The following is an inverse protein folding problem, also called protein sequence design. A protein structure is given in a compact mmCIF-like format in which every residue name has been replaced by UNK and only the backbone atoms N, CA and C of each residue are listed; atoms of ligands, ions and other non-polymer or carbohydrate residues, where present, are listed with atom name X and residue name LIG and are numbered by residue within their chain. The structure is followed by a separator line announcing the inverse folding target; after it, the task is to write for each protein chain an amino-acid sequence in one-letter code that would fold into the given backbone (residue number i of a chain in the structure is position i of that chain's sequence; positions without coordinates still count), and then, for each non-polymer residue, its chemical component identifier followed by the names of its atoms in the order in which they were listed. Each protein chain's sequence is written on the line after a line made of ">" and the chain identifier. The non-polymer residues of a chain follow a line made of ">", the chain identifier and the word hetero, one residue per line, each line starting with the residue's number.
data_IF_774059787083
#
_entry.id   IF_774059787083
#
_cell.length_a   1.000
_cell.length_b   1.000
_cell.length_c   1.000
_cell.angle_alpha   90.00
_cell.angle_beta   90.00
_cell.angle_gamma   90.00
#
_symmetry.space_group_name_H-M   'P 1'
#
loop_
_entity.id
_entity.type
_entity.pdbx_description
1 polymer ?
#
# COMPACT_ATOMS: atom_id res chain seq x y z
N UNK A 1 -27.29 7.03 -22.92
CA UNK A 1 -26.33 8.09 -23.18
C UNK A 1 -26.41 8.37 -21.46
N UNK A 2 -26.81 8.27 -20.89
CA UNK A 2 -27.17 8.44 -19.09
C UNK A 2 -26.61 7.82 -18.43
N UNK A 3 -26.69 6.24 -18.38
CA UNK A 3 -25.25 5.01 -17.74
C UNK A 3 -24.35 5.60 -18.00
N UNK A 4 -23.70 5.91 -19.03
CA UNK A 4 -22.04 6.54 -18.87
C UNK A 4 -21.70 7.58 -18.47
N UNK A 5 -22.60 8.50 -18.61
CA UNK A 5 -22.60 9.80 -17.81
C UNK A 5 -22.20 9.66 -16.18
N UNK A 6 -23.43 8.70 -15.85
CA UNK A 6 -23.30 8.78 -14.58
C UNK A 6 -22.02 7.70 -13.95
N UNK A 7 -21.59 6.96 -14.58
CA UNK A 7 -20.45 6.06 -14.29
C UNK A 7 -19.08 6.81 -14.04
N UNK A 8 -18.84 7.73 -15.61
CA UNK A 8 -17.71 8.69 -15.06
C UNK A 8 -17.56 10.00 -14.03
N UNK A 9 -19.10 10.56 -13.40
CA UNK A 9 -18.90 11.47 -12.58
C UNK A 9 -18.54 10.31 -11.15
N UNK A 10 -19.05 9.22 -11.04
CA UNK A 10 -18.71 8.26 -9.87
C UNK A 10 -16.85 8.12 -10.08
N UNK A 11 -16.51 7.97 -11.19
CA UNK A 11 -15.46 7.59 -11.04
C UNK A 11 -14.22 9.10 -10.56
N UNK A 12 -15.02 10.34 -11.46
CA UNK A 12 -14.53 11.24 -10.81
C UNK A 12 -14.61 11.71 -9.14
N UNK A 13 -15.67 11.47 -8.95
CA UNK A 13 -15.79 11.21 -7.22
C UNK A 13 -14.71 10.63 -6.81
N UNK A 14 -14.82 9.41 -6.97
CA UNK A 14 -13.74 8.68 -6.16
C UNK A 14 -12.31 8.71 -6.44
N UNK A 15 -11.74 9.32 -7.47
CA UNK A 15 -10.74 9.86 -8.19
C UNK A 15 -10.11 11.08 -6.96
N UNK A 16 -10.84 12.01 -6.78
CA UNK A 16 -10.80 13.19 -6.13
C UNK A 16 -10.67 12.98 -4.90
N UNK A 17 -11.79 12.29 -4.34
CA UNK A 17 -11.89 11.86 -2.60
C UNK A 17 -10.11 11.42 -2.37
N UNK A 18 -9.83 10.10 -3.25
CA UNK A 18 -9.18 9.48 -2.93
C UNK A 18 -7.63 10.67 -2.79
N UNK A 19 -7.33 11.20 -3.64
CA UNK A 19 -6.50 12.78 -3.65
C UNK A 19 -6.76 13.47 -2.43
N UNK A 20 -8.22 13.68 -1.97
CA UNK A 20 -8.05 14.90 -1.02
C UNK A 20 -7.63 13.82 0.59
N UNK A 21 -8.01 12.59 0.61
CA UNK A 21 -8.02 11.68 1.72
C UNK A 21 -6.48 11.70 2.02
N UNK A 22 -5.99 11.52 0.86
CA UNK A 22 -4.53 11.39 0.96
C UNK A 22 -3.54 12.61 1.15
N UNK A 23 -3.85 13.89 0.96
CA UNK A 23 -3.13 14.89 0.88
C UNK A 23 -3.86 15.67 2.35
N UNK A 24 -5.05 15.50 2.61
CA UNK A 24 -6.01 16.60 3.89
C UNK A 24 -5.86 15.50 5.08
N UNK A 25 -5.76 13.81 5.11
CA UNK A 25 -6.61 13.07 5.83
C UNK A 25 -8.13 12.73 5.59
N UNK A 26 -8.12 11.95 5.47
CA UNK A 26 -9.77 11.19 5.57
C UNK A 26 -11.04 12.10 6.75
N UNK A 27 -9.84 12.10 8.14
CA UNK A 27 -10.78 12.94 9.04
C UNK A 27 -11.30 14.09 8.81
N UNK A 28 -10.40 14.90 8.20
CA UNK A 28 -10.54 16.49 7.72
C UNK A 28 -11.17 16.39 6.19
N UNK A 29 -11.69 15.92 5.59
CA UNK A 29 -11.89 15.41 4.31
C UNK A 29 -14.09 14.94 4.62
N UNK A 30 -14.86 15.84 3.95
CA UNK A 30 -16.36 15.50 4.12
C UNK A 30 -16.79 15.55 2.88
N UNK A 31 -17.91 14.86 2.52
CA UNK A 31 -18.71 14.94 1.14
C UNK A 31 -18.85 16.49 1.00
N UNK A 32 -18.81 17.53 1.47
CA UNK A 32 -19.44 18.86 1.11
C UNK A 32 -17.99 19.20 0.24
N UNK A 33 -16.50 19.07 1.20
CA UNK A 33 -15.43 19.40 0.86
C UNK A 33 -15.16 18.83 -0.94
N UNK A 34 -16.08 17.47 -0.62
CA UNK A 34 -15.38 16.87 -2.22
C UNK A 34 -16.78 17.35 -3.60
N UNK A 35 -17.89 17.74 -3.28
CA UNK A 35 -18.71 18.03 -3.85
C UNK A 35 -18.04 19.54 -4.23
N UNK A 36 -17.47 20.52 -3.34
CA UNK A 36 -17.47 22.01 -3.76
C UNK A 36 -15.97 21.48 -4.92
N UNK A 37 -15.03 20.58 -4.56
CA UNK A 37 -13.47 20.74 -5.44
C UNK A 37 -13.98 20.11 -6.62
N UNK A 38 -15.17 19.38 -6.84
CA UNK A 38 -15.86 18.87 -8.05
C UNK A 38 -17.11 20.23 -8.80
N UNK A 39 -17.10 21.19 -8.46
CA UNK A 39 -18.08 22.18 -8.85
C UNK A 39 -19.13 21.70 -8.99
N UNK A 40 -19.88 20.75 -8.32
CA UNK A 40 -21.17 20.17 -8.03
C UNK A 40 -21.62 20.30 -6.66
N UNK A 41 -23.33 20.49 -6.86
CA UNK A 41 -23.98 20.45 -5.27
C UNK A 41 -23.98 19.15 -4.72
N UNK A 42 -24.18 19.05 -3.33
CA UNK A 42 -24.14 17.98 -2.78
C UNK A 42 -25.16 17.16 -2.74
N UNK A 43 -26.15 17.43 -2.95
CA UNK A 43 -27.59 16.69 -3.62
C UNK A 43 -27.01 15.95 -4.96
N UNK A 44 -26.52 16.24 -5.82
CA UNK A 44 -25.78 15.21 -6.95
C UNK A 44 -24.70 14.21 -6.35
N UNK A 45 -24.07 14.90 -5.48
CA UNK A 45 -23.23 13.67 -4.82
C UNK A 45 -23.71 12.70 -4.37
N UNK A 46 -25.08 13.17 -3.09
CA UNK A 46 -25.50 12.05 -2.25
C UNK A 46 -26.23 11.16 -3.65
N UNK A 47 -26.21 11.74 -4.55
CA UNK A 47 -27.04 11.21 -6.28
C UNK A 47 -26.32 9.79 -6.06
N UNK A 48 -25.17 10.20 -6.09
CA UNK A 48 -24.11 8.62 -6.12
C UNK A 48 -23.31 8.08 -4.92
N UNK A 49 -23.21 8.57 -4.01
CA UNK A 49 -22.98 8.13 -2.93
C UNK A 49 -23.32 8.65 -1.45
N UNK A 50 -24.31 7.92 -0.73
CA UNK A 50 -24.90 8.51 0.70
C UNK A 50 -24.37 9.18 1.23
N UNK A 51 -23.37 8.63 1.45
CA UNK A 51 -22.47 9.05 2.72
C UNK A 51 -20.66 9.03 2.71
N UNK A 52 -19.64 9.68 2.81
CA UNK A 52 -18.18 9.59 3.15
C UNK A 52 -17.95 7.88 2.98
N UNK A 53 -18.76 6.79 4.04
CA UNK A 53 -18.37 5.51 4.54
C UNK A 53 -18.59 4.90 2.93
N UNK A 54 -19.25 5.19 2.08
CA UNK A 54 -19.82 4.18 0.91
C UNK A 54 -18.62 5.05 -0.34
N UNK A 55 -17.87 6.26 -0.27
CA UNK A 55 -16.82 6.69 -1.09
C UNK A 55 -15.42 5.18 -0.17
N UNK A 56 -15.08 5.32 1.11
CA UNK A 56 -14.31 4.45 1.25
C UNK A 56 -14.67 3.19 1.06
N UNK A 57 -15.45 2.72 1.14
CA UNK A 57 -15.46 1.36 0.48
C UNK A 57 -15.47 1.05 -0.13
N UNK A 58 -15.90 1.45 -1.32
CA UNK A 58 -15.92 1.89 -2.70
C UNK A 58 -13.98 1.85 -2.92
N UNK A 59 -13.86 2.58 -2.88
CA UNK A 59 -11.95 2.78 -2.08
C UNK A 59 -10.93 1.76 -2.50
N UNK A 60 -11.66 0.79 -0.98
CA UNK A 60 -11.35 -0.28 -0.04
C UNK A 60 -11.33 -1.61 -1.32
N UNK A 61 -12.28 -1.51 -2.21
CA UNK A 61 -13.14 -2.69 -3.34
C UNK A 61 -11.88 -2.55 -4.10
N UNK A 62 -11.77 -0.98 -4.86
CA UNK A 62 -11.02 -1.17 -5.64
C UNK A 62 -9.67 -1.30 -5.56
N UNK A 63 -9.18 -0.74 -4.08
CA UNK A 63 -7.47 -0.98 -3.30
C UNK A 63 -7.04 -3.17 -3.58
N UNK A 64 -8.07 -3.36 -3.21
CA UNK A 64 -8.25 -5.01 -2.84
C UNK A 64 -8.31 -5.25 -4.10
N UNK A 65 -8.92 -5.32 -5.20
CA UNK A 65 -9.15 -5.82 -6.61
C UNK A 65 -7.48 -5.86 -7.14
N UNK A 66 -7.27 -4.09 -7.55
CA UNK A 66 -5.73 -3.93 -8.25
C UNK A 66 -4.97 -4.63 -7.78
N UNK A 67 -4.65 -4.86 -6.18
CA UNK A 67 -3.69 -5.07 -5.58
C UNK A 67 -3.54 -7.29 -5.64
N UNK A 68 -4.47 -7.43 -5.70
CA UNK A 68 -5.00 -8.90 -5.64
C UNK A 68 -4.44 -9.37 -6.98
N UNK A 69 -5.04 -8.39 -8.06
CA UNK A 69 -4.96 -8.90 -9.65
C UNK A 69 -3.27 -8.22 -9.66
N UNK A 70 -2.98 -7.34 -9.29
CA UNK A 70 -1.29 -7.18 -9.57
C UNK A 70 -0.55 -8.54 -8.85
N UNK A 71 -0.89 -8.81 -7.75
CA UNK A 71 -0.05 -9.98 -7.16
C UNK A 71 -0.39 -11.23 -7.83
N UNK A 72 -0.83 -11.72 -9.12
CA UNK A 72 -1.21 -13.21 -9.91
C UNK A 72 -0.03 -13.33 -10.28
N UNK A 73 0.33 -14.87 -9.91
CA UNK A 73 0.81 -15.28 -10.44
C UNK A 73 0.90 -16.13 -11.94
N UNK A 74 2.09 -15.84 -12.87
CA UNK A 74 1.86 -16.34 -14.24
C UNK A 74 1.69 -17.49 -14.21
N UNK A 75 0.86 -17.70 -15.24
CA UNK A 75 -0.34 -19.20 -15.47
C UNK A 75 0.90 -19.75 -16.42
N UNK A 76 1.83 -19.55 -16.80
CA UNK A 76 2.25 -20.25 -17.96
C UNK A 76 4.17 -20.27 -17.90
N UNK A 77 4.42 -19.69 -16.67
CA UNK A 77 5.85 -19.70 -16.44
C UNK A 77 6.45 -19.62 -15.07
N UNK A 78 7.78 -20.21 -14.77
CA UNK A 78 8.05 -20.25 -13.54
C UNK A 78 8.20 -18.45 -13.22
N UNK A 79 8.54 -18.17 -11.82
CA UNK A 79 8.94 -16.96 -11.56
C UNK A 79 10.53 -16.86 -11.95
N UNK A 80 10.87 -15.15 -12.24
CA UNK A 80 12.32 -14.99 -12.25
C UNK A 80 12.74 -13.46 -11.71
N UNK A 81 14.02 -13.36 -11.94
CA UNK A 81 14.28 -12.05 -10.77
C UNK A 81 13.08 -10.76 -11.43
N UNK A 82 12.68 -10.63 -12.60
CA UNK A 82 12.28 -9.45 -12.99
C UNK A 82 10.96 -9.32 -12.03
N UNK A 83 10.26 -10.69 -12.10
CA UNK A 83 9.13 -10.57 -11.42
C UNK A 83 9.30 -10.49 -10.02
N UNK A 84 10.20 -10.44 -8.89
CA UNK A 84 10.13 -9.71 -7.90
C UNK A 84 10.35 -8.43 -7.64
N UNK A 85 11.15 -7.95 -8.90
CA UNK A 85 11.50 -6.45 -8.95
C UNK A 85 9.74 -5.71 -9.52
N UNK A 86 9.04 -6.17 -10.10
CA UNK A 86 8.06 -6.31 -10.56
C UNK A 86 7.20 -6.50 -9.63
N UNK A 87 6.70 -7.18 -8.54
CA UNK A 87 6.06 -7.22 -7.65
C UNK A 87 6.78 -5.96 -6.39
N UNK A 88 7.59 -5.62 -6.25
CA UNK A 88 7.89 -4.45 -5.56
C UNK A 88 7.57 -3.31 -6.27
N UNK A 89 7.55 -3.00 -7.42
CA UNK A 89 7.16 -2.13 -8.17
C UNK A 89 5.67 -1.68 -7.73
N UNK A 90 4.87 -3.06 -8.07
CA UNK A 90 3.76 -2.62 -7.91
C UNK A 90 3.26 -2.11 -6.33
N UNK A 91 4.13 -2.91 -5.43
CA UNK A 91 3.08 -2.89 -4.39
C UNK A 91 3.87 -1.55 -3.35
N UNK A 92 4.78 -0.81 -4.29
CA UNK A 92 5.35 0.42 -3.71
C UNK A 92 3.94 1.47 -4.43
N UNK A 93 3.40 0.97 -5.97
CA UNK A 93 2.69 2.26 -6.60
C UNK A 93 1.45 2.08 -5.83
N UNK A 94 1.15 0.90 -5.13
CA UNK A 94 -0.16 0.86 -4.99
C UNK A 94 -0.41 1.49 -3.04
N UNK A 95 0.94 1.50 -2.33
CA UNK A 95 1.04 1.96 -1.12
C UNK A 95 0.98 3.27 -1.07
N UNK A 96 1.39 3.89 -2.31
CA UNK A 96 1.91 5.53 -2.64
C UNK A 96 0.44 5.95 -3.10
N UNK A 97 -0.67 4.94 -4.02
CA UNK A 97 -1.87 5.68 -3.85
C UNK A 97 -2.71 5.37 -3.48
N UNK A 98 -2.53 4.47 -2.76
CA UNK A 98 -3.67 4.15 -1.36
C UNK A 98 -3.31 4.50 -0.06
N UNK A 99 -2.21 5.61 0.18
CA UNK A 99 -1.59 5.53 1.24
C UNK A 99 -2.73 5.89 2.66
N UNK A 100 -3.76 6.87 2.30
CA UNK A 100 -4.93 7.08 3.41
C UNK A 100 -5.17 5.98 4.48
N UNK A 101 -5.27 4.94 3.69
CA UNK A 101 -5.62 3.32 4.11
C UNK A 101 -4.51 2.58 5.08
N UNK A 102 -3.30 3.40 5.15
CA UNK A 102 -2.65 2.45 5.56
C UNK A 102 -2.21 3.31 6.76
N UNK A 103 -2.40 4.78 6.91
CA UNK A 103 -2.27 5.45 7.79
C UNK A 103 -3.39 5.49 8.73
N UNK A 104 -4.80 5.92 7.84
CA UNK A 104 -5.98 5.71 9.02
C UNK A 104 -6.46 4.77 9.01
N UNK A 105 -5.43 3.89 9.39
CA UNK A 105 -6.44 1.90 8.71
C UNK A 105 -6.87 1.82 10.56
N UNK A 106 -6.50 2.52 12.09
CA UNK A 106 -7.10 2.02 13.04
C UNK A 106 -8.55 3.31 13.13
N UNK A 107 -8.82 4.12 12.99
CA UNK A 107 -9.51 4.99 12.92
C UNK A 107 -10.68 4.28 11.75
N UNK A 108 -10.56 3.70 10.86
CA UNK A 108 -11.44 3.36 9.88
C UNK A 108 -11.71 2.01 9.80
N UNK A 109 -11.04 1.13 10.92
CA UNK A 109 -11.71 -0.24 11.81
C UNK A 109 -12.59 0.50 12.28
N UNK A 110 -12.43 1.22 13.41
CA UNK A 110 -13.10 1.95 14.39
C UNK A 110 -14.20 2.33 13.77
N UNK A 111 -14.48 3.47 13.24
CA UNK A 111 -15.54 4.44 12.55
C UNK A 111 -16.14 3.85 11.29
N UNK A 112 -15.71 2.63 10.57
CA UNK A 112 -16.61 1.79 9.23
C UNK A 112 -16.73 0.73 9.24
N UNK A 113 -18.22 0.18 9.55
CA UNK A 113 -18.28 -1.15 10.19
C UNK A 113 -17.67 -1.68 8.28
N UNK A 114 -18.06 -1.67 7.51
CA UNK A 114 -18.08 -2.06 6.02
C UNK A 114 -16.38 -2.30 6.10
N UNK A 115 -15.37 -1.40 6.40
CA UNK A 115 -13.78 -1.39 6.04
C UNK A 115 -13.72 -2.27 7.30
N UNK A 116 -14.13 -2.30 8.54
CA UNK A 116 -13.79 -3.36 9.54
C UNK A 116 -13.96 -4.98 9.39
N UNK A 117 -15.28 -5.26 8.33
CA UNK A 117 -14.94 -6.29 7.80
C UNK A 117 -14.22 -6.96 6.94
N UNK A 118 -13.86 -5.88 5.63
CA UNK A 118 -13.09 -5.70 4.53
C UNK A 118 -12.04 -6.14 4.99
N UNK A 119 -11.32 -5.43 5.43
CA UNK A 119 -9.75 -5.17 6.10
C UNK A 119 -9.11 -6.78 6.47
N UNK A 120 -9.82 -7.22 7.12
CA UNK A 120 -9.34 -8.39 7.59
C UNK A 120 -9.19 -9.37 6.46
N UNK A 121 -10.25 -9.54 5.74
CA UNK A 121 -10.50 -10.65 4.63
C UNK A 121 -9.58 -9.94 3.58
N UNK A 122 -8.94 -9.59 3.19
CA UNK A 122 -8.23 -8.23 2.12
C UNK A 122 -6.64 -8.62 2.87
N UNK A 123 -6.17 -8.39 3.93
CA UNK A 123 -5.56 -8.95 4.99
C UNK A 123 -4.84 -10.56 4.94
N UNK A 124 -5.67 -10.91 4.65
CA UNK A 124 -5.75 -12.75 5.19
C UNK A 124 -5.49 -13.15 2.83
N UNK A 125 -5.96 -12.53 1.86
CA UNK A 125 -5.80 -12.86 0.78
C UNK A 125 -4.72 -12.73 0.48
N UNK A 126 -3.89 -10.84 0.67
CA UNK A 126 -2.48 -11.06 0.68
C UNK A 126 -1.69 -11.65 0.90
N UNK A 127 -1.69 -11.68 2.40
CA UNK A 127 -0.51 -13.18 2.99
C UNK A 127 -0.47 -14.15 2.64
N UNK A 128 -2.15 -14.88 2.31
CA UNK A 128 -2.03 -15.96 1.34
C UNK A 128 -1.46 -16.33 0.04
N UNK A 129 -1.54 -15.01 -1.21
CA UNK A 129 -1.04 -14.96 -1.93
C UNK A 129 0.88 -14.17 -1.88
N UNK A 130 1.01 -13.71 -0.69
CA UNK A 130 2.26 -13.65 -0.70
C UNK A 130 3.08 -14.83 -0.45
N UNK A 131 2.19 -15.79 0.69
CA UNK A 131 3.16 -17.56 0.58
C UNK A 131 3.09 -18.23 -0.60
N UNK A 132 2.32 -17.74 -1.61
CA UNK A 132 2.15 -18.41 -3.13
C UNK A 132 3.38 -18.24 -3.87
N UNK A 133 3.46 -16.68 -3.67
CA UNK A 133 4.63 -16.14 -4.26
C UNK A 133 5.83 -16.11 -3.84
N UNK A 134 6.39 -16.08 -2.61
CA UNK A 134 7.94 -16.94 -2.09
C UNK A 134 8.07 -18.41 -2.30
N UNK A 135 6.85 -18.97 -1.91
CA UNK A 135 6.78 -20.70 -2.74
C UNK A 135 7.30 -20.49 -4.49
N UNK A 136 7.02 -20.08 -4.83
CA UNK A 136 6.97 -19.85 -6.30
C UNK A 136 8.49 -19.54 -6.39
N UNK A 137 8.89 -18.72 -5.70
CA UNK A 137 11.00 -18.27 -5.60
C UNK A 137 11.44 -19.22 -5.10
N UNK A 138 10.89 -19.95 -4.29
CA UNK A 138 11.64 -21.16 -3.77
C UNK A 138 11.75 -22.27 -4.99
N UNK A 139 10.85 -22.73 -5.68
CA UNK A 139 10.45 -23.39 -6.64
C UNK A 139 11.42 -23.33 -7.78
N UNK A 140 11.47 -22.12 -8.22
CA UNK A 140 12.11 -21.15 -9.40
C UNK A 140 13.95 -21.48 -8.82
N UNK A 141 14.17 -21.32 -7.90
CA UNK A 141 15.36 -21.78 -7.12
C UNK A 141 16.37 -20.75 -6.70
N UNK A 142 15.27 -19.04 -6.61
CA UNK A 142 15.82 -18.05 -6.52
C UNK A 142 16.02 -17.90 -4.89
N UNK A 143 15.31 -19.07 -4.16
CA UNK A 143 15.53 -18.21 -2.91
C UNK A 143 15.34 -19.79 -2.61
N UNK A 144 15.83 -20.08 -0.92
CA UNK A 144 15.67 -21.18 -0.12
C UNK A 144 15.41 -20.82 0.86
N UNK A 145 14.05 -21.40 1.24
CA UNK A 145 13.41 -21.26 2.57
C UNK A 145 12.54 -22.05 2.95
N UNK A 146 12.21 -22.70 4.44
CA UNK A 146 11.10 -23.38 5.00
C UNK A 146 9.93 -22.70 4.84
N UNK A 147 8.51 -23.72 4.67
CA UNK A 147 7.22 -23.30 4.74
C UNK A 147 7.17 -21.94 5.95
N UNK A 148 8.14 -22.41 7.07
CA UNK A 148 7.68 -21.89 8.59
C UNK A 148 8.65 -20.96 8.30
N UNK A 149 9.35 -20.25 7.38
CA UNK A 149 10.51 -18.95 7.34
C UNK A 149 9.52 -18.05 6.08
N UNK A 150 8.70 -18.69 5.20
CA UNK A 150 7.87 -18.24 4.51
C UNK A 150 7.15 -17.46 4.96
N UNK A 151 6.23 -18.46 6.20
CA UNK A 151 5.03 -17.70 6.80
C UNK A 151 5.89 -16.35 7.69
N UNK A 152 6.60 -16.61 8.48
CA UNK A 152 6.95 -15.64 8.89
C UNK A 152 7.55 -14.55 8.28
N UNK A 153 8.07 -14.64 7.33
CA UNK A 153 8.54 -13.65 6.43
C UNK A 153 7.28 -12.33 5.93
N UNK A 154 6.47 -13.54 5.28
CA UNK A 154 5.24 -13.02 4.93
C UNK A 154 4.25 -11.85 5.88
N UNK A 155 4.10 -12.56 7.57
CA UNK A 155 4.08 -11.46 8.32
C UNK A 155 4.16 -10.14 8.87
N UNK A 156 6.00 -10.76 9.04
CA UNK A 156 7.09 -8.97 9.20
C UNK A 156 6.49 -8.23 7.93
N UNK A 157 6.47 -8.68 6.47
CA UNK A 157 6.71 -7.67 4.99
C UNK A 157 5.57 -7.03 5.47
N UNK A 158 4.39 -8.01 5.95
CA UNK A 158 2.94 -6.93 5.75
C UNK A 158 2.97 -6.01 7.19
N UNK A 159 3.45 -6.86 7.92
CA UNK A 159 3.68 -5.69 9.15
C UNK A 159 4.46 -4.37 8.81
N UNK A 160 5.32 -4.47 8.22
CA UNK A 160 6.55 -2.80 7.60
C UNK A 160 5.72 -2.70 6.95
N UNK A 161 4.87 -2.95 6.04
CA UNK A 161 4.15 -2.22 5.02
C UNK A 161 2.84 -1.38 5.64
N UNK A 162 2.46 -2.02 6.22
CA UNK A 162 1.08 -1.39 6.77
C UNK A 162 1.38 -0.81 7.50
N UNK A 163 2.25 -0.50 8.78
CA UNK A 163 2.82 0.51 9.38
C UNK A 163 3.76 1.35 9.69
N UNK A 164 4.40 1.50 8.41
CA UNK A 164 5.37 2.10 7.86
C UNK A 164 5.21 3.73 8.09
N UNK A 165 3.85 4.24 7.67
CA UNK A 165 3.70 5.87 7.52
C UNK A 165 3.11 5.77 9.10
N UNK A 166 3.02 4.74 9.99
CA UNK A 166 2.47 5.03 11.73
C UNK A 166 3.96 5.05 12.33
N UNK A 167 4.88 4.43 11.59
CA UNK A 167 6.38 4.48 12.33
C UNK A 167 7.02 5.54 12.02
N UNK A 168 6.94 5.90 10.53
CA UNK A 168 7.40 7.40 10.48
C UNK A 168 7.51 8.70 11.43
N UNK A 169 5.70 8.85 11.83
CA UNK A 169 5.55 9.56 12.26
C UNK A 169 5.77 9.46 13.40
N UNK A 170 5.55 8.43 14.09
CA UNK A 170 5.80 8.23 16.04
C UNK A 170 6.77 8.29 15.76
N UNK A 171 7.91 8.46 14.93
CA UNK A 171 9.70 8.38 15.21
C UNK A 171 9.70 9.92 14.74
N UNK A 172 9.12 10.37 14.93
CA UNK A 172 9.50 11.95 14.25
C UNK A 172 9.99 12.21 13.12
N UNK A 173 9.99 11.06 12.32
CA UNK A 173 11.02 11.09 10.93
C UNK A 173 9.72 12.02 10.25
N UNK A 174 8.78 12.29 10.20
CA UNK A 174 7.80 13.35 9.32
C UNK A 174 7.25 13.95 10.39
N UNK A 175 7.25 15.14 10.25
CA UNK A 175 5.68 15.87 11.64
C UNK A 175 4.37 16.07 11.31
N UNK A 176 4.03 15.83 10.37
CA UNK A 176 2.66 15.53 9.63
C UNK A 176 2.31 14.17 8.35
N UNK A 177 2.10 13.21 9.00
CA UNK A 177 1.76 11.92 8.16
C UNK A 177 0.55 12.50 7.14
N UNK A 178 0.28 13.67 6.79
CA UNK A 178 -0.14 14.07 5.68
C UNK A 178 0.37 14.50 4.52
N UNK A 179 1.71 15.10 4.78
CA UNK A 179 2.34 15.57 3.95
C UNK A 179 3.90 14.45 3.87
N UNK A 180 3.48 13.07 3.99
CA UNK A 180 4.42 11.98 3.76
C UNK A 180 5.19 12.13 2.00
N UNK A 181 5.98 11.78 1.99
CA UNK A 181 7.25 12.00 0.52
C UNK A 181 6.86 10.97 0.37
N UNK A 182 7.24 10.69 -1.35
CA UNK A 182 7.23 9.65 -1.77
C UNK A 182 8.44 8.82 -1.53
N UNK A 183 9.63 9.19 -0.78
CA UNK A 183 10.94 8.55 -0.74
C UNK A 183 10.54 7.69 0.55
N UNK A 184 9.72 7.84 1.45
CA UNK A 184 9.76 7.29 2.31
C UNK A 184 8.96 5.82 1.97
N UNK A 185 8.38 5.83 1.05
CA UNK A 185 7.71 4.37 0.88
C UNK A 185 8.82 3.61 0.33
N UNK A 186 9.94 4.05 -0.97
CA UNK A 186 10.99 3.93 -1.06
C UNK A 186 11.92 2.86 0.63
N UNK A 187 11.89 4.17 1.41
CA UNK A 187 12.64 3.17 2.88
C UNK A 187 11.83 2.12 3.33
N UNK A 188 10.80 1.92 3.07
CA UNK A 188 9.84 0.87 3.48
C UNK A 188 10.47 -0.73 2.74
N UNK A 189 9.96 -0.20 1.08
CA UNK A 189 10.77 -1.19 0.19
C UNK A 189 11.97 -1.72 0.35
N UNK A 190 13.08 -0.82 0.81
CA UNK A 190 14.13 -1.14 1.42
C UNK A 190 14.42 -2.18 2.72
N UNK A 191 13.38 -1.77 3.61
CA UNK A 191 13.45 -2.91 4.52
C UNK A 191 13.08 -4.37 4.30
N UNK A 192 12.03 -4.22 3.51
CA UNK A 192 11.45 -5.24 2.96
C UNK A 192 12.81 -5.89 2.13
N UNK A 193 13.63 -5.64 1.40
CA UNK A 193 14.50 -6.10 0.42
C UNK A 193 15.63 -6.63 1.39
N UNK A 194 15.60 -5.81 2.48
CA UNK A 194 16.74 -6.33 3.86
C UNK A 194 16.51 -7.34 4.12
N UNK A 195 14.76 -7.60 4.77
CA UNK A 195 14.53 -8.83 5.60
C UNK A 195 14.69 -10.20 4.50
N UNK A 196 14.15 -9.80 2.98
CA UNK A 196 14.41 -11.50 2.28
C UNK A 196 16.30 -11.47 2.05
N UNK A 197 17.11 -10.67 2.19
CA UNK A 197 18.42 -10.94 1.91
C UNK A 197 19.08 -12.28 2.40
N UNK A 198 18.68 -12.65 3.61
CA UNK A 198 18.83 -13.93 4.01
C UNK A 198 18.88 -15.14 3.34
N UNK A 199 17.77 -15.05 2.74
CA UNK A 199 17.17 -16.31 1.82
C UNK A 199 16.85 -15.90 0.60
N UNK A 200 18.05 -15.32 -0.31
CA UNK A 200 18.11 -15.52 -1.69
C UNK A 200 19.52 -15.89 -1.65
N UNK A 201 19.10 -16.77 -2.92
CA UNK A 201 20.48 -17.71 -4.05
C UNK A 201 20.34 -17.54 -5.35
N UNK A 202 21.60 -17.56 -5.95
CA UNK A 202 21.53 -18.00 -7.39
C UNK A 202 21.53 -16.37 -7.86
N UNK A 203 21.10 -16.40 -9.04
CA UNK A 203 20.71 -14.70 -9.57
C UNK A 203 20.36 -13.80 -8.89
N UNK A 204 19.49 -13.99 -7.52
CA UNK A 204 18.40 -13.47 -7.20
C UNK A 204 19.66 -12.43 -5.92
N UNK A 205 20.36 -13.03 -5.21
CA UNK A 205 21.20 -12.21 -4.55
C UNK A 205 22.11 -11.75 -5.33
N UNK A 206 22.69 -11.76 -6.70
CA UNK A 206 23.27 -10.70 -7.45
C UNK A 206 22.78 -9.79 -7.48
N UNK A 207 21.29 -9.47 -8.05
CA UNK A 207 20.47 -8.73 -8.09
C UNK A 207 20.07 -7.76 -7.21
N UNK A 208 19.88 -8.40 -6.01
CA UNK A 208 19.90 -8.10 -4.87
C UNK A 208 21.18 -6.87 -4.51
N UNK A 209 21.90 -7.55 -4.59
CA UNK A 209 23.41 -6.32 -4.60
C UNK A 209 23.10 -5.20 -4.98
N UNK A 210 22.99 -5.37 -6.43
CA UNK A 210 22.81 -3.76 -7.16
C UNK A 210 21.33 -3.31 -6.41
N UNK A 211 20.56 -3.98 -5.98
CA UNK A 211 19.29 -3.24 -5.53
C UNK A 211 19.41 -2.47 -4.21
N UNK A 212 20.46 -3.17 -3.47
CA UNK A 212 20.19 -2.51 -2.46
C UNK A 212 21.33 -1.23 -2.47
N UNK A 213 22.54 -1.45 -3.70
CA UNK A 213 23.40 0.05 -4.03
C UNK A 213 22.23 0.97 -4.86
N UNK A 214 21.02 0.71 -5.45
CA UNK A 214 20.73 1.73 -5.65
C UNK A 214 20.00 2.74 -4.75
N UNK A 215 19.16 2.06 -3.72
CA UNK A 215 19.30 2.51 -2.46
C UNK A 215 19.45 3.77 -1.72
N UNK A 216 20.72 3.76 -2.26
CA UNK A 216 21.83 4.34 -1.04
C UNK A 216 21.70 4.04 -0.11
N UNK A 217 22.18 5.10 1.54
CA UNK A 217 22.24 5.47 2.27
C UNK A 217 21.02 5.08 3.29
N UNK A 218 20.51 4.56 4.41
CA UNK A 218 19.42 4.86 4.92
C UNK A 218 19.14 6.41 5.21
N UNK A 219 18.39 7.22 5.38
CA UNK A 219 18.39 8.31 6.34
C UNK A 219 17.48 8.34 7.25
N UNK A 220 17.20 7.30 7.70
CA UNK A 220 16.13 7.24 9.24
C UNK A 220 16.95 7.65 10.26
N UNK A 221 17.91 6.81 10.46
CA UNK A 221 18.94 7.38 11.62
C UNK A 221 19.79 8.75 11.52
N UNK A 222 20.13 9.19 10.27
CA UNK A 222 20.64 10.77 9.82
C UNK A 222 19.53 12.00 10.82
N UNK A 223 18.30 11.12 10.88
CA UNK A 223 17.23 12.55 10.67
C UNK A 223 16.90 12.40 12.29
N UNK A 224 17.45 11.65 12.94
CA UNK A 224 16.92 10.95 14.42
C UNK A 224 18.31 11.71 14.80
N UNK A 225 19.30 11.96 14.77
CA UNK A 225 20.70 12.34 14.92
C UNK A 225 20.01 14.02 15.34
N UNK A 226 19.52 14.74 14.15
CA UNK A 226 18.98 15.62 14.18
C UNK A 226 17.91 16.25 15.54
N UNK A 227 16.97 15.63 15.60
CA UNK A 227 15.95 15.43 16.91
C UNK A 227 16.06 15.83 18.20
N UNK A 228 18.04 15.39 18.76
CA UNK A 228 17.96 15.82 19.43
C UNK A 228 18.49 16.87 20.25
N UNK A 229 19.15 18.09 19.45
CA UNK A 229 18.92 19.38 19.38
C UNK A 229 17.90 20.41 19.61
N UNK A 230 17.07 20.18 19.40
CA UNK A 230 15.83 21.06 19.57
C UNK A 230 15.07 20.94 20.55
#
# INVERSE_FOLDING_TARGET
>A
MSHSKTVKTKERILQLSLQLFNERGERSVTTNHIAAELGMSPGNLYYHFRNKNEIIKELMEQYQRETLEMLALPDDRALDVNDKISYFQVLSNQLWAYRFLHRDVYHLVENNEDFRKMYPRFAGQVMQQGQKIYQAFVDAGLMQMTASEIEALVINLWIVLTNWTNFLYMSGHVSDSNHLEEKWVWQALRQMVFLEGAYLCGESRETYERLLESFGPSELFASLSHAKNN
#
